data_IF_345534234365
#
_entry.id   IF_345534234365
#
_cell.length_a   1.000
_cell.length_b   1.000
_cell.length_c   1.000
_cell.angle_alpha   90.00
_cell.angle_beta   90.00
_cell.angle_gamma   90.00
#
_symmetry.space_group_name_H-M   'P 1'
#
loop_
_entity.id
_entity.type
_entity.pdbx_description
1 polymer ?
#
# COMPACT_ATOMS: atom_id res chain seq x y z
N UNK A 1 -9.25 -26.25 -2.29
CA UNK A 1 -9.93 -25.28 -3.51
C UNK A 1 -10.36 -26.12 -4.44
N UNK A 2 -11.67 -25.10 -4.72
CA UNK A 2 -12.13 -25.92 -6.62
C UNK A 2 -12.23 -24.65 -7.39
N UNK A 3 -11.83 -24.94 -8.49
CA UNK A 3 -11.28 -24.22 -9.85
C UNK A 3 -10.02 -23.76 -9.92
N UNK A 4 -9.74 -22.92 -10.71
CA UNK A 4 -8.27 -22.79 -11.31
C UNK A 4 -7.53 -21.29 -10.88
N UNK A 5 -6.73 -21.25 -9.37
CA UNK A 5 -5.54 -20.03 -9.52
C UNK A 5 -5.42 -19.45 -10.47
N UNK A 6 -5.04 -18.30 -10.25
CA UNK A 6 -4.27 -17.63 -11.12
C UNK A 6 -2.52 -17.35 -10.43
N UNK A 7 -1.87 -17.91 -11.58
CA UNK A 7 -0.16 -18.37 -10.94
C UNK A 7 0.76 -17.49 -10.50
N UNK A 8 -0.22 -15.81 -10.94
CA UNK A 8 0.33 -14.50 -10.13
C UNK A 8 0.41 -14.41 -8.85
N UNK A 9 -0.76 -15.05 -8.62
CA UNK A 9 -1.82 -14.64 -6.73
C UNK A 9 -1.00 -15.25 -6.09
N UNK A 10 -1.21 -14.63 -4.91
CA UNK A 10 -0.30 -15.67 -3.55
C UNK A 10 -1.14 -16.64 -3.89
N UNK A 11 -0.50 -17.86 -2.65
CA UNK A 11 -1.02 -18.88 -2.49
C UNK A 11 -2.30 -18.95 -1.55
N UNK A 12 -3.21 -20.11 -1.50
CA UNK A 12 -4.17 -20.19 -0.59
C UNK A 12 -3.65 -19.74 1.02
N UNK A 13 -2.24 -20.18 1.25
CA UNK A 13 -2.05 -19.22 2.43
C UNK A 13 -1.60 -18.20 2.83
N UNK A 14 -1.88 -17.03 1.91
CA UNK A 14 -2.10 -15.74 1.79
C UNK A 14 -3.21 -15.47 2.50
N UNK A 15 -4.33 -15.59 2.96
CA UNK A 15 -5.44 -15.80 2.99
C UNK A 15 -5.97 -15.88 4.77
N UNK A 16 -4.48 -16.16 5.03
CA UNK A 16 -4.66 -16.69 6.77
C UNK A 16 -2.89 -16.05 7.51
N UNK A 17 -2.31 -15.18 6.62
CA UNK A 17 -1.08 -15.04 7.01
C UNK A 17 -1.11 -14.01 7.79
N UNK A 18 -2.24 -12.86 7.58
CA UNK A 18 -1.63 -11.91 9.04
C UNK A 18 -1.66 -10.72 7.89
N UNK A 19 -1.44 -11.14 7.17
CA UNK A 19 -0.90 -9.83 6.01
C UNK A 19 -1.67 -9.20 5.50
N UNK A 20 -2.09 -7.48 5.00
CA UNK A 20 -2.87 -7.03 4.00
C UNK A 20 -1.96 -6.50 2.83
N UNK A 21 -2.37 -6.70 1.80
CA UNK A 21 -1.56 -5.31 0.79
C UNK A 21 -1.11 -4.23 1.09
N UNK A 22 0.22 -3.72 0.52
CA UNK A 22 0.07 -2.31 0.81
C UNK A 22 0.28 -1.52 -0.28
N UNK A 23 0.02 -1.83 -1.46
CA UNK A 23 -0.49 -1.22 -2.93
C UNK A 23 -1.67 -1.65 -3.51
N UNK A 24 -1.95 -0.73 -3.96
CA UNK A 24 -3.84 -1.25 -5.10
C UNK A 24 -3.34 -2.43 -5.86
N UNK A 25 -2.93 -2.86 -6.67
CA UNK A 25 -2.17 -3.70 -7.71
C UNK A 25 -1.17 -4.89 -6.71
N UNK A 26 -1.32 -5.53 -5.97
CA UNK A 26 -0.20 -6.53 -5.25
C UNK A 26 -0.58 -8.20 -5.81
N UNK A 27 -0.19 -8.60 -6.72
CA UNK A 27 -0.57 -10.14 -6.95
C UNK A 27 -0.47 -11.15 -5.86
N UNK A 28 1.05 -11.17 -5.81
CA UNK A 28 1.56 -11.59 -4.54
C UNK A 28 1.09 -11.90 -3.06
N UNK A 29 0.49 -10.85 -2.97
CA UNK A 29 -0.32 -10.45 -1.53
C UNK A 29 -1.95 -10.83 -1.73
N UNK A 30 -1.98 -11.46 -2.88
CA UNK A 30 -3.53 -11.64 -2.93
C UNK A 30 -4.09 -13.25 -3.63
N UNK A 31 -4.70 -13.84 -3.09
CA UNK A 31 -5.48 -15.17 -3.50
C UNK A 31 -6.05 -14.48 -4.23
N UNK A 32 -6.60 -14.99 -6.21
CA UNK A 32 -7.70 -14.72 -6.91
C UNK A 32 -7.24 -15.77 -8.31
N UNK A 33 -8.72 -16.27 -8.61
CA UNK A 33 -8.87 -17.08 -9.74
C UNK A 33 -8.51 -16.44 -10.76
N UNK A 34 -8.29 -17.60 -11.33
CA UNK A 34 -7.54 -17.01 -13.43
C UNK A 34 -8.51 -16.42 -13.98
N UNK A 35 -7.92 -15.80 -14.88
CA UNK A 35 -8.48 -14.91 -15.89
C UNK A 35 -9.39 -16.07 -16.69
N UNK A 36 -10.66 -15.54 -16.49
CA UNK A 36 -11.73 -16.01 -18.09
C UNK A 36 -12.39 -17.04 -16.90
N UNK A 37 -11.97 -17.59 -15.74
CA UNK A 37 -13.23 -18.38 -14.86
C UNK A 37 -14.27 -17.45 -14.23
N UNK A 38 -15.71 -18.31 -13.91
CA UNK A 38 -16.56 -17.73 -13.47
C UNK A 38 -16.03 -17.09 -11.74
N UNK A 39 -15.11 -17.40 -11.32
CA UNK A 39 -14.44 -17.59 -10.16
C UNK A 39 -14.32 -19.04 -9.24
N UNK A 40 -14.83 -19.72 -8.12
CA UNK A 40 -14.55 -20.59 -7.65
C UNK A 40 -14.51 -21.04 -6.21
N UNK A 41 -14.43 -21.76 -5.52
CA UNK A 41 -14.74 -22.57 -4.27
C UNK A 41 -13.40 -22.24 -3.41
N UNK A 42 -13.41 -21.86 -2.70
CA UNK A 42 -12.52 -21.63 -1.22
C UNK A 42 -13.36 -22.33 0.48
N UNK A 43 -12.67 -23.91 0.79
CA UNK A 43 -12.99 -24.43 2.03
C UNK A 43 -12.30 -24.11 2.83
N UNK A 44 -12.41 -23.21 4.34
CA UNK A 44 -11.63 -23.28 5.54
C UNK A 44 -12.08 -24.75 6.24
N UNK A 45 -11.45 -25.55 6.79
CA UNK A 45 -11.12 -26.39 7.88
C UNK A 45 -10.94 -25.62 9.26
N UNK A 46 -11.50 -25.25 9.89
CA UNK A 46 -11.30 -24.85 11.07
C UNK A 46 -10.80 -25.98 12.19
N UNK A 47 -10.50 -27.13 11.78
CA UNK A 47 -10.05 -27.51 12.62
C UNK A 47 -10.86 -28.84 13.61
N UNK A 48 -12.19 -28.04 14.26
CA UNK A 48 -13.03 -28.62 15.26
C UNK A 48 -14.53 -27.49 14.84
N UNK A 49 -15.44 -27.70 15.53
CA UNK A 49 -16.92 -27.37 15.57
C UNK A 49 -16.47 -26.60 16.61
N UNK A 50 -16.03 -24.89 15.95
CA UNK A 50 -16.42 -23.60 16.79
C UNK A 50 -18.02 -22.74 17.02
N UNK A 51 -18.06 -22.04 17.74
CA UNK A 51 -19.50 -21.09 17.43
C UNK A 51 -18.50 -19.68 17.22
N UNK A 52 -18.81 -19.75 16.22
CA UNK A 52 -18.70 -18.52 14.87
C UNK A 52 -19.08 -17.30 15.42
N UNK A 53 -18.58 -15.95 16.19
CA UNK A 53 -19.66 -14.37 16.56
C UNK A 53 -19.28 -14.16 15.16
N UNK A 54 -17.96 -13.83 14.27
CA UNK A 54 -17.75 -13.38 13.21
C UNK A 54 -17.05 -13.99 12.47
N UNK A 55 -17.15 -13.24 11.10
CA UNK A 55 -16.10 -14.04 9.79
C UNK A 55 -15.85 -12.40 8.70
N UNK A 56 -14.54 -12.25 8.78
CA UNK A 56 -14.36 -11.21 8.03
C UNK A 56 -13.11 -11.88 7.10
N UNK A 57 -13.46 -10.89 5.82
CA UNK A 57 -13.00 -10.85 4.62
C UNK A 57 -12.74 -9.85 3.92
N UNK A 58 -10.41 -9.71 3.10
CA UNK A 58 -10.93 -8.49 3.22
C UNK A 58 -10.05 -8.84 1.25
N UNK A 59 -10.58 -7.69 0.34
CA UNK A 59 -9.41 -7.82 -0.65
C UNK A 59 -9.25 -6.05 -1.08
N UNK A 60 -8.52 -6.21 -1.77
CA UNK A 60 -8.03 -4.72 -2.48
C UNK A 60 -7.36 -4.62 -3.95
N UNK A 61 -8.09 -3.61 -4.60
CA UNK A 61 -7.48 -3.68 -6.19
C UNK A 61 -7.79 -2.31 -6.43
N UNK A 62 -7.10 -2.25 -7.41
CA UNK A 62 -7.25 -0.37 -8.27
C UNK A 62 -8.52 -0.63 -9.00
N UNK A 63 -8.84 -1.51 -9.45
CA UNK A 63 -10.60 -1.67 -10.18
C UNK A 63 -11.41 -3.12 -9.85
N UNK A 64 -12.61 -3.48 -10.75
CA UNK A 64 -13.29 -3.97 -10.68
C UNK A 64 -13.15 -5.59 -9.87
N UNK A 65 -11.69 -5.75 -9.52
CA UNK A 65 -10.73 -6.76 -8.78
C UNK A 65 -10.96 -6.50 -7.34
N UNK A 66 -11.49 -5.24 -6.99
CA UNK A 66 -11.71 -5.07 -5.20
C UNK A 66 -12.62 -5.54 -4.66
N UNK A 67 -13.96 -5.14 -5.22
CA UNK A 67 -15.01 -5.89 -4.49
C UNK A 67 -14.79 -7.68 -4.44
N UNK A 68 -16.26 -7.93 -3.37
CA UNK A 68 -15.87 -8.75 -3.25
C UNK A 68 -17.66 -9.69 -3.97
N UNK A 69 -17.89 -10.68 -4.29
CA UNK A 69 -19.11 -11.66 -4.71
C UNK A 69 -18.75 -12.77 -4.73
N UNK A 70 -19.38 -13.41 -3.15
CA UNK A 70 -19.54 -14.83 -3.03
C UNK A 70 -20.74 -14.81 -2.04
N UNK A 71 -21.33 -16.42 -1.75
CA UNK A 71 -21.85 -16.94 -1.13
C UNK A 71 -21.15 -17.42 0.19
N UNK A 72 -21.67 -17.32 1.49
CA UNK A 72 -20.59 -18.20 2.34
C UNK A 72 -21.58 -19.25 3.09
N UNK A 73 -21.41 -20.41 2.53
CA UNK A 73 -21.74 -21.99 3.66
C UNK A 73 -20.85 -22.34 4.62
N UNK A 74 -21.72 -22.55 5.41
CA UNK A 74 -20.98 -23.38 6.62
C UNK A 74 -21.48 -24.66 7.23
N UNK A 75 -20.48 -25.37 7.79
CA UNK A 75 -21.19 -26.54 8.43
C UNK A 75 -20.49 -27.19 9.45
N UNK A 76 -20.94 -27.91 10.36
CA UNK A 76 -20.45 -28.83 11.08
C UNK A 76 -19.99 -30.31 10.86
N UNK A 77 -20.22 -30.93 9.43
CA UNK A 77 -19.50 -31.48 8.51
C UNK A 77 -20.18 -33.29 9.31
N UNK A 78 -21.62 -32.97 10.21
CA UNK A 78 -22.31 -34.11 10.48
C UNK A 78 -23.45 -34.15 9.27
N UNK A 79 -23.83 -33.79 8.51
CA UNK A 79 -25.29 -33.54 8.08
C UNK A 79 -25.14 -34.64 6.83
N UNK A 80 -25.94 -35.70 6.71
CA UNK A 80 -25.91 -36.26 5.73
C UNK A 80 -26.13 -35.80 3.95
N UNK A 81 -24.86 -37.19 3.69
CA UNK A 81 -23.51 -36.46 2.12
C UNK A 81 -22.95 -35.33 2.63
N UNK A 82 -22.48 -35.01 3.50
CA UNK A 82 -21.32 -34.35 4.03
C UNK A 82 -20.46 -34.28 2.97
N UNK A 83 -20.31 -33.71 2.05
CA UNK A 83 -18.72 -33.46 1.46
C UNK A 83 -18.27 -32.41 1.34
N UNK A 84 -17.00 -32.91 2.25
CA UNK A 84 -15.92 -31.56 2.42
C UNK A 84 -15.48 -30.48 1.35
N UNK A 85 -15.38 -31.08 0.38
CA UNK A 85 -14.45 -30.39 -0.86
C UNK A 85 -16.41 -30.67 -1.84
N UNK A 86 -16.75 -29.94 -2.51
CA UNK A 86 -17.77 -30.53 -3.13
C UNK A 86 -17.30 -29.31 -4.48
N UNK A 87 -17.30 -30.49 -5.70
CA UNK A 87 -16.21 -30.06 -7.07
C UNK A 87 -17.34 -28.44 -7.37
N UNK A 88 -17.22 -27.72 -7.93
CA UNK A 88 -17.88 -26.51 -8.84
C UNK A 88 -19.16 -27.23 -9.46
N UNK A 89 -20.03 -26.21 -9.56
CA UNK A 89 -21.73 -26.74 -10.44
C UNK A 89 -22.39 -27.87 -9.14
N UNK A 90 -21.79 -28.34 -8.17
CA UNK A 90 -22.74 -29.13 -7.15
C UNK A 90 -23.01 -28.38 -6.16
N UNK A 91 -24.51 -28.20 -6.10
CA UNK A 91 -25.35 -27.42 -5.10
C UNK A 91 -24.73 -27.79 -3.31
N UNK A 92 -24.42 -26.93 -3.08
CA UNK A 92 -23.58 -27.19 -1.68
C UNK A 92 -24.88 -27.48 -0.74
N UNK A 93 -26.12 -26.86 -0.57
CA UNK A 93 -26.67 -27.05 0.10
C UNK A 93 -27.28 -28.56 0.46
N UNK A 94 -27.16 -29.25 -1.06
CA UNK A 94 -27.63 -30.80 -1.13
C UNK A 94 -26.52 -31.58 -0.63
N UNK A 95 -25.36 -31.37 -0.07
CA UNK A 95 -23.99 -31.79 0.37
C UNK A 95 -23.70 -31.62 1.76
N UNK A 96 -24.58 -31.12 2.37
CA UNK A 96 -24.65 -31.18 4.08
C UNK A 96 -23.78 -29.59 4.12
N UNK A 97 -24.06 -28.55 3.80
CA UNK A 97 -23.37 -27.23 3.55
C UNK A 97 -25.05 -26.34 3.97
N UNK A 98 -25.07 -25.61 4.81
CA UNK A 98 -26.07 -24.57 4.98
C UNK A 98 -25.50 -23.40 4.56
N UNK A 99 -26.26 -22.28 3.75
CA UNK A 99 -26.38 -21.10 3.30
C UNK A 99 -26.23 -20.09 4.48
N UNK A 100 -24.82 -19.38 5.05
CA UNK A 100 -25.17 -18.15 6.01
C UNK A 100 -24.79 -16.99 5.52
N UNK A 101 -24.67 -16.59 4.94
CA UNK A 101 -24.64 -15.39 3.87
C UNK A 101 -24.88 -15.45 2.43
N UNK A 102 -25.25 -13.87 1.92
CA UNK A 102 -24.66 -14.00 0.40
C UNK A 102 -24.47 -12.39 0.39
N UNK A 103 -22.94 -12.26 -0.12
CA UNK A 103 -22.28 -10.88 -0.45
C UNK A 103 -21.97 -10.46 -1.27
N UNK A 104 -22.27 -9.02 -1.69
CA UNK A 104 -22.00 -8.35 -2.98
C UNK A 104 -21.34 -7.32 -2.33
N UNK A 105 -20.26 -6.88 -2.42
CA UNK A 105 -19.58 -5.62 -1.60
C UNK A 105 -19.28 -4.10 -3.02
N UNK A 106 -19.85 -4.64 -3.77
CA UNK A 106 -19.68 -3.47 -4.78
C UNK A 106 -20.20 -2.26 -4.58
N UNK A 107 -19.73 -1.28 -4.55
CA UNK A 107 -20.40 -0.07 -4.55
C UNK A 107 -21.77 0.37 -5.77
N UNK A 108 -22.10 1.01 -4.87
CA UNK A 108 -23.59 1.46 -6.08
C UNK A 108 -23.09 2.51 -7.05
N UNK A 109 -22.18 3.24 -6.94
CA UNK A 109 -21.02 3.92 -8.04
C UNK A 109 -20.21 3.05 -8.64
N UNK A 110 -20.08 4.13 -10.09
CA UNK A 110 -18.75 3.36 -10.72
C UNK A 110 -17.42 3.04 -10.38
N UNK A 111 -17.14 3.76 -9.15
CA UNK A 111 -15.72 3.54 -8.99
C UNK A 111 -15.61 2.00 -7.90
N UNK A 112 -15.17 1.40 -8.64
CA UNK A 112 -14.71 -0.38 -8.07
C UNK A 112 -13.78 -0.57 -7.40
N UNK A 113 -12.43 0.39 -7.63
CA UNK A 113 -11.22 0.35 -7.10
C UNK A 113 -11.13 0.67 -5.47
N UNK A 114 -9.60 -0.38 -4.48
CA UNK A 114 -9.73 0.44 -3.66
C UNK A 114 -9.97 -0.83 -2.42
N UNK A 115 -10.06 -0.89 -0.86
CA UNK A 115 -9.66 -1.66 0.07
C UNK A 115 -11.06 -2.46 0.53
N UNK A 116 -11.42 -3.40 0.41
CA UNK A 116 -12.88 -3.64 0.90
C UNK A 116 -12.90 -4.84 1.65
N UNK A 117 -13.34 -5.01 3.05
CA UNK A 117 -13.82 -5.26 4.05
C UNK A 117 -14.80 -5.60 4.40
N UNK A 118 -15.51 -7.29 4.61
CA UNK A 118 -16.90 -7.14 4.64
C UNK A 118 -16.86 -8.19 5.74
N UNK A 119 -17.74 -7.55 7.49
CA UNK A 119 -17.91 -8.79 8.03
C UNK A 119 -19.38 -9.37 8.46
N UNK A 120 -19.48 -10.72 8.19
CA UNK A 120 -20.76 -11.18 8.26
C UNK A 120 -20.39 -11.62 10.12
N UNK A 121 -21.78 -11.35 10.60
CA UNK A 121 -21.78 -11.57 12.24
C UNK A 121 -23.73 -11.53 12.29
N UNK A 122 -23.53 -11.37 13.65
CA UNK A 122 -25.34 -11.50 13.81
C UNK A 122 -25.81 -9.94 14.53
N UNK A 123 -26.68 -9.28 14.73
CA UNK A 123 -26.75 -8.16 15.43
C UNK A 123 -27.23 -8.47 16.92
N UNK A 124 -27.39 -9.77 17.30
CA UNK A 124 -27.56 -10.75 18.71
C UNK A 124 -27.30 -11.77 18.18
N UNK A 125 -26.33 -12.35 19.55
CA UNK A 125 -25.71 -13.52 18.88
C UNK A 125 -24.99 -13.56 18.41
N UNK A 126 -24.51 -14.92 17.58
CA UNK A 126 -23.44 -15.78 17.26
C UNK A 126 -23.89 -16.51 15.72
N UNK A 127 -23.11 -16.37 14.63
CA UNK A 127 -23.65 -16.88 13.33
C UNK A 127 -23.77 -18.34 13.44
N UNK A 128 -22.97 -19.35 14.52
CA UNK A 128 -23.50 -20.61 14.60
C UNK A 128 -22.41 -21.45 15.00
N UNK A 129 -22.69 -22.66 14.81
CA UNK A 129 -21.76 -23.54 15.68
C UNK A 129 -21.53 -24.21 14.66
N UNK A 130 -19.98 -24.23 14.05
CA UNK A 130 -19.66 -24.90 12.71
C UNK A 130 -17.70 -25.34 12.44
N UNK A 131 -17.75 -26.16 11.81
CA UNK A 131 -15.79 -26.27 11.32
C UNK A 131 -15.93 -26.28 9.79
N UNK A 132 -16.72 -26.03 9.19
CA UNK A 132 -16.33 -26.03 8.02
C UNK A 132 -16.89 -24.57 7.38
N UNK A 133 -16.39 -24.00 6.41
CA UNK A 133 -16.71 -22.67 5.68
C UNK A 133 -16.54 -22.91 4.24
N UNK A 134 -17.24 -22.71 3.29
CA UNK A 134 -17.27 -22.65 2.41
C UNK A 134 -17.52 -21.46 1.30
N UNK A 135 -16.80 -20.55 0.84
CA UNK A 135 -16.77 -19.46 0.20
C UNK A 135 -17.17 -20.20 -1.48
N UNK A 136 -18.02 -19.42 -2.41
CA UNK A 136 -18.40 -19.87 -3.56
C UNK A 136 -18.16 -18.68 -4.06
N UNK A 137 -17.10 -17.92 -4.60
CA UNK A 137 -16.81 -17.04 -5.12
C UNK A 137 -16.96 -17.00 -6.64
N UNK A 138 -17.81 -15.42 -7.31
CA UNK A 138 -18.53 -15.28 -8.55
C UNK A 138 -17.38 -13.91 -8.75
N UNK A 139 -17.36 -14.19 -10.35
CA UNK A 139 -16.85 -12.89 -10.83
C UNK A 139 -17.32 -11.30 -10.48
N UNK A 140 -16.88 -10.34 -10.36
CA UNK A 140 -17.45 -8.97 -9.67
C UNK A 140 -17.94 -8.42 -10.78
N UNK A 141 -17.91 -8.89 -12.07
CA UNK A 141 -18.69 -7.93 -13.50
C UNK A 141 -18.45 -9.32 -14.35
N UNK A 142 -19.87 -9.28 -14.77
CA UNK A 142 -20.27 -10.21 -15.77
C UNK A 142 -19.84 -9.81 -17.53
N UNK A 143 -19.04 -10.75 -17.82
CA UNK A 143 -18.47 -10.46 -19.41
C UNK A 143 -17.02 -9.63 -19.56
N UNK A 144 -16.53 -9.69 -18.10
CA UNK A 144 -15.41 -9.09 -17.63
C UNK A 144 -14.29 -10.54 -17.42
N UNK A 145 -13.10 -10.69 -18.04
CA UNK A 145 -12.52 -12.09 -17.61
C UNK A 145 -11.54 -11.69 -16.88
N UNK A 146 -11.38 -10.59 -16.35
CA UNK A 146 -10.58 -9.90 -15.25
C UNK A 146 -10.92 -10.05 -14.01
N UNK A 147 -12.34 -9.88 -13.81
CA UNK A 147 -13.21 -9.24 -12.65
C UNK A 147 -13.14 -10.44 -11.47
N UNK A 148 -12.49 -11.50 -11.38
CA UNK A 148 -11.76 -12.15 -10.37
C UNK A 148 -11.35 -11.31 -9.07
N UNK A 149 -11.88 -11.54 -7.68
CA UNK A 149 -11.44 -11.03 -6.71
C UNK A 149 -10.37 -10.95 -6.27
N UNK A 150 -9.47 -10.16 -6.01
CA UNK A 150 -7.99 -10.46 -4.97
C UNK A 150 -8.38 -10.55 -3.69
N UNK A 151 -8.59 -11.37 -3.06
CA UNK A 151 -8.24 -11.82 -1.53
C UNK A 151 -7.02 -11.33 -0.86
N UNK A 152 -7.21 -10.68 0.31
CA UNK A 152 -6.04 -10.52 0.60
C UNK A 152 -6.48 -11.58 2.32
N UNK A 153 -6.90 -11.38 2.91
CA UNK A 153 -7.45 -12.60 3.74
C UNK A 153 -8.45 -12.88 4.68
N UNK A 154 -8.50 -13.69 5.39
CA UNK A 154 -9.65 -14.59 5.96
C UNK A 154 -9.86 -14.60 7.08
N UNK A 155 -10.63 -13.86 8.17
CA UNK A 155 -10.62 -14.09 9.53
C UNK A 155 -11.64 -14.73 9.85
N UNK A 156 -11.65 -15.60 11.36
CA UNK A 156 -12.61 -16.34 12.06
C UNK A 156 -12.57 -16.33 13.35
N UNK A 157 -13.59 -15.79 13.96
CA UNK A 157 -13.31 -15.12 15.20
C UNK A 157 -14.47 -16.11 16.23
N UNK A 158 -14.15 -16.86 17.01
CA UNK A 158 -14.60 -17.74 17.98
C UNK A 158 -15.50 -16.19 19.17
N UNK A 159 -16.70 -16.97 19.16
CA UNK A 159 -17.57 -16.56 20.48
C UNK A 159 -16.46 -16.15 21.69
N UNK A 160 -15.10 -17.13 22.02
CA UNK A 160 -15.14 -17.48 22.82
C UNK A 160 -13.66 -17.03 23.30
N UNK A 161 -12.88 -16.62 21.54
CA UNK A 161 -11.80 -16.16 21.46
C UNK A 161 -11.56 -14.57 22.53
N UNK A 162 -10.45 -14.84 23.18
CA UNK A 162 -9.85 -13.55 23.98
C UNK A 162 -10.31 -12.32 22.97
N UNK A 163 -11.47 -11.33 23.81
CA UNK A 163 -11.69 -10.20 22.95
C UNK A 163 -10.19 -9.60 23.02
N UNK A 164 -9.87 -9.45 21.52
CA UNK A 164 -8.68 -8.14 20.66
C UNK A 164 -9.80 -7.12 21.31
N UNK A 165 -8.69 -6.76 22.46
CA UNK A 165 -8.68 -5.73 22.75
C UNK A 165 -7.91 -5.00 21.24
N UNK A 166 -8.64 -3.99 20.76
CA UNK A 166 -8.04 -3.56 19.32
C UNK A 166 -6.58 -2.57 20.31
N UNK A 167 -5.25 -3.58 19.70
CA UNK A 167 -4.29 -2.52 20.33
C UNK A 167 -3.97 -1.40 19.44
N UNK A 168 -4.83 0.00 20.24
CA UNK A 168 -4.76 1.30 19.82
C UNK A 168 -3.56 1.56 19.62
N UNK A 169 -2.50 1.24 19.71
CA UNK A 169 -0.99 0.99 19.29
C UNK A 169 -0.49 1.28 18.46
N UNK A 170 -1.31 1.22 17.33
CA UNK A 170 -0.10 1.84 15.91
C UNK A 170 -0.20 3.34 16.21
N UNK A 171 0.92 3.84 16.42
CA UNK A 171 1.00 5.04 16.59
C UNK A 171 0.23 5.75 16.05
N UNK A 172 -0.46 6.62 15.46
CA UNK A 172 -1.06 7.75 14.68
C UNK A 172 -0.19 8.65 14.13
N UNK A 173 -0.11 8.24 12.80
CA UNK A 173 0.97 9.33 11.94
C UNK A 173 0.69 10.23 12.73
N UNK A 174 2.03 10.93 13.22
CA UNK A 174 2.30 12.66 13.74
C UNK A 174 2.12 13.26 12.43
N UNK A 175 0.94 14.39 12.72
CA UNK A 175 0.75 15.56 11.85
C UNK A 175 1.21 16.83 12.49
N UNK A 176 2.13 17.53 11.42
CA UNK A 176 2.39 19.09 11.57
C UNK A 176 1.79 19.77 11.03
N UNK A 177 2.03 21.26 11.25
CA UNK A 177 1.52 21.97 9.91
C UNK A 177 2.57 23.00 10.04
N UNK A 178 3.52 23.59 9.26
CA UNK A 178 3.73 25.10 9.15
C UNK A 178 3.04 26.28 9.70
N UNK A 179 3.74 27.10 10.01
CA UNK A 179 3.61 28.38 11.49
C UNK A 179 2.29 29.04 10.69
N UNK A 180 2.24 29.14 9.63
CA UNK A 180 1.11 29.76 8.66
C UNK A 180 0.16 28.60 8.16
N UNK A 181 0.03 27.57 8.70
CA UNK A 181 -1.37 26.72 9.14
C UNK A 181 -1.54 26.47 7.11
N UNK A 182 -0.47 26.67 5.92
CA UNK A 182 -0.18 26.43 4.93
C UNK A 182 -0.29 24.66 4.52
N UNK A 183 0.91 24.04 4.64
CA UNK A 183 1.43 22.67 4.55
C UNK A 183 1.01 22.17 5.81
N UNK A 184 0.70 20.61 5.40
CA UNK A 184 0.45 19.65 6.53
C UNK A 184 1.24 18.73 5.76
N UNK A 185 2.10 18.12 6.89
CA UNK A 185 3.01 16.88 6.54
C UNK A 185 2.40 15.47 7.86
N UNK A 186 2.52 14.49 7.36
CA UNK A 186 2.15 13.46 8.45
C UNK A 186 3.19 12.53 8.46
N UNK A 187 3.63 12.52 9.49
CA UNK A 187 4.64 11.54 9.46
C UNK A 187 4.81 9.85 9.88
N UNK A 188 4.82 9.05 9.77
CA UNK A 188 4.18 7.63 10.02
C UNK A 188 5.64 6.80 10.45
N UNK A 189 5.82 6.45 11.23
CA UNK A 189 6.44 5.92 11.95
C UNK A 189 6.33 4.60 12.19
N UNK A 190 5.37 4.03 12.35
CA UNK A 190 4.72 2.90 12.47
C UNK A 190 5.25 1.46 12.39
N UNK A 191 6.24 1.34 10.82
CA UNK A 191 6.62 0.54 10.85
C UNK A 191 8.65 0.15 11.29
N UNK A 192 8.99 1.72 11.74
CA UNK A 192 9.90 2.21 12.57
C UNK A 192 9.68 2.59 13.89
N UNK A 193 9.38 2.33 14.81
CA UNK A 193 9.22 3.12 16.06
C UNK A 193 9.87 3.27 16.35
N UNK A 194 11.46 2.96 16.14
CA UNK A 194 12.96 3.24 16.95
C UNK A 194 13.42 4.63 16.15
N UNK A 195 12.55 5.03 14.93
CA UNK A 195 12.91 5.76 14.44
C UNK A 195 12.24 7.57 14.77
N UNK A 196 11.35 7.06 15.34
CA UNK A 196 10.24 8.44 16.01
C UNK A 196 10.88 9.56 16.86
N UNK A 197 11.70 9.27 17.30
CA UNK A 197 12.14 10.12 18.05
C UNK A 197 13.30 11.14 17.69
N UNK A 198 13.72 10.37 16.59
CA UNK A 198 14.63 11.20 15.61
C UNK A 198 13.96 12.17 14.25
N UNK A 199 13.05 11.43 14.21
CA UNK A 199 11.58 11.93 13.02
C UNK A 199 11.24 13.08 13.65
N UNK A 200 10.73 12.82 14.84
CA UNK A 200 10.23 14.78 15.64
C UNK A 200 11.02 15.49 15.89
N UNK A 201 12.77 14.59 16.40
CA UNK A 201 13.94 15.89 16.69
C UNK A 201 14.42 16.60 15.66
N UNK A 202 14.76 15.82 14.90
CA UNK A 202 15.96 15.92 13.59
C UNK A 202 15.17 16.13 12.59
N UNK A 203 14.17 15.57 12.32
CA UNK A 203 13.69 15.47 10.66
C UNK A 203 12.79 16.30 10.44
N UNK A 204 11.49 16.28 11.32
CA UNK A 204 10.50 16.75 10.92
C UNK A 204 10.74 18.61 10.85
N UNK A 205 12.04 19.27 11.56
CA UNK A 205 11.91 21.04 12.01
C UNK A 205 12.94 21.31 10.54
N UNK A 206 13.62 19.90 9.91
CA UNK A 206 13.87 20.50 8.69
C UNK A 206 12.73 20.38 7.40
N UNK A 207 12.11 19.63 7.41
CA UNK A 207 11.07 19.40 6.31
C UNK A 207 9.97 20.55 6.58
N UNK A 208 9.90 20.85 7.97
CA UNK A 208 8.68 22.46 8.43
C UNK A 208 9.49 23.78 7.32
N UNK A 209 10.82 23.78 7.48
CA UNK A 209 11.51 24.67 7.10
C UNK A 209 11.86 24.97 5.80
N UNK A 210 12.36 23.57 5.09
CA UNK A 210 12.44 23.33 3.94
C UNK A 210 11.61 23.47 2.57
N UNK A 211 10.30 22.56 3.28
CA UNK A 211 9.59 22.30 2.05
C UNK A 211 8.73 23.98 1.43
N UNK A 212 8.57 25.01 2.47
CA UNK A 212 7.89 26.08 2.18
C UNK A 212 9.13 26.79 0.96
N UNK A 213 10.67 27.26 1.35
CA UNK A 213 11.67 27.55 0.51
C UNK A 213 11.67 27.01 -0.63
N UNK A 214 11.64 25.62 -0.80
CA UNK A 214 11.65 24.83 -2.08
C UNK A 214 10.23 25.42 -3.09
N UNK A 215 9.03 25.29 -2.38
CA UNK A 215 8.13 25.46 -3.41
C UNK A 215 7.80 27.18 -3.72
N UNK A 216 8.88 27.91 -2.76
CA UNK A 216 9.46 29.38 -3.22
C UNK A 216 10.48 29.44 -4.56
N UNK A 217 11.32 28.50 -4.19
CA UNK A 217 12.24 28.38 -5.32
C UNK A 217 12.19 27.45 -6.56
N UNK A 218 10.85 27.02 -6.76
CA UNK A 218 10.17 26.29 -7.91
C UNK A 218 8.69 27.16 -8.69
N UNK A 219 8.56 28.39 -8.59
CA UNK A 219 7.23 28.93 -8.96
C UNK A 219 7.27 28.22 -10.36
N UNK A 220 5.96 28.16 -10.64
CA UNK A 220 5.78 28.37 -12.42
C UNK A 220 3.98 28.59 -12.66
N UNK A 221 3.85 29.26 -13.39
CA UNK A 221 2.35 30.35 -13.45
C UNK A 221 1.49 29.14 -13.83
N UNK A 222 0.54 29.31 -12.42
CA UNK A 222 -0.68 28.83 -12.33
C UNK A 222 -0.48 27.01 -11.87
N UNK A 223 0.95 26.96 -11.06
CA UNK A 223 1.45 25.88 -10.42
C UNK A 223 1.05 26.05 -8.93
N UNK A 224 0.48 24.99 -8.39
CA UNK A 224 0.59 24.99 -6.81
C UNK A 224 0.94 24.02 -6.44
N UNK A 225 1.99 24.13 -5.49
CA UNK A 225 2.45 22.33 -5.13
C UNK A 225 1.44 21.93 -3.74
N UNK A 226 1.80 20.89 -3.81
CA UNK A 226 0.77 19.53 -2.59
C UNK A 226 0.70 20.59 -1.29
N UNK A 227 -0.48 20.70 -0.86
CA UNK A 227 -0.23 21.59 0.81
C UNK A 227 -0.20 20.39 1.56
N UNK A 228 -0.32 18.83 1.46
CA UNK A 228 -0.31 17.59 2.39
C UNK A 228 0.90 16.89 1.75
N UNK A 229 1.71 16.38 2.54
CA UNK A 229 2.71 15.64 2.44
C UNK A 229 2.81 14.42 3.48
N UNK A 230 3.02 13.59 3.11
CA UNK A 230 3.22 12.23 4.15
C UNK A 230 4.64 11.71 3.66
N UNK A 231 5.65 11.32 4.74
CA UNK A 231 6.30 10.94 4.58
C UNK A 231 6.29 9.75 5.76
N UNK A 232 6.88 8.38 4.64
CA UNK A 232 6.53 6.87 5.62
C UNK A 232 7.88 6.26 5.82
N UNK A 233 8.13 5.38 6.71
CA UNK A 233 9.06 4.22 7.09
C UNK A 233 8.34 3.31 6.12
N UNK A 234 9.46 2.78 5.49
CA UNK A 234 9.18 0.93 4.53
C UNK A 234 10.45 0.19 4.74
N UNK A 235 9.94 -0.61 4.90
CA UNK A 235 11.09 -2.08 5.10
C UNK A 235 11.12 -2.70 3.63
N UNK A 236 10.33 -2.63 2.29
CA UNK A 236 10.15 -2.96 1.39
C UNK A 236 10.64 -2.46 0.25
N UNK A 237 12.34 -1.76 0.47
CA UNK A 237 12.46 -0.71 -0.54
C UNK A 237 13.50 -1.30 -1.29
N UNK A 238 14.03 -2.49 -0.94
CA UNK A 238 15.51 -2.90 -1.66
C UNK A 238 16.81 -1.91 -1.56
N UNK A 239 17.20 -1.94 -2.36
CA UNK A 239 18.48 -1.02 -1.94
C UNK A 239 18.33 1.06 -2.55
N UNK A 240 17.21 1.43 -2.63
CA UNK A 240 16.80 2.15 -2.99
C UNK A 240 16.51 3.24 -1.36
N UNK A 241 17.55 4.42 -1.46
CA UNK A 241 17.14 4.97 -0.02
C UNK A 241 16.01 5.57 0.60
N UNK A 242 15.31 6.52 -0.46
CA UNK A 242 14.03 7.10 -0.38
C UNK A 242 14.11 7.10 -1.73
N UNK A 243 12.34 7.89 -1.84
CA UNK A 243 12.36 8.10 -3.22
C UNK A 243 10.57 8.82 -2.86
N UNK A 244 10.17 9.65 -3.83
CA UNK A 244 8.41 10.27 -3.86
C UNK A 244 8.04 9.69 -4.56
N UNK A 245 6.68 9.71 -4.62
CA UNK A 245 5.31 9.67 -5.06
C UNK A 245 4.45 10.16 -5.15
N UNK A 246 4.01 11.14 -6.31
CA UNK A 246 2.65 12.30 -5.86
C UNK A 246 3.05 12.91 -4.72
N UNK A 247 2.28 12.87 -3.97
CA UNK A 247 2.92 13.62 -2.45
C UNK A 247 3.35 13.20 -1.42
N UNK A 248 3.80 11.89 -1.61
CA UNK A 248 4.56 11.06 -0.46
C UNK A 248 5.96 10.88 -0.87
N UNK A 249 6.58 10.68 0.32
CA UNK A 249 7.92 10.29 0.73
C UNK A 249 8.55 8.81 1.14
N UNK A 250 8.60 8.16 0.66
CA UNK A 250 9.08 6.30 1.00
C UNK A 250 10.68 6.80 1.77
N UNK A 251 10.92 6.25 3.13
CA UNK A 251 11.89 5.96 3.88
C UNK A 251 12.67 4.73 3.72
N UNK A 252 13.48 4.24 3.45
CA UNK A 252 13.86 2.99 3.64
C UNK A 252 14.71 2.58 5.12
N UNK A 253 14.21 2.20 5.78
CA UNK A 253 14.19 1.69 7.26
C UNK A 253 15.95 1.54 7.76
N UNK A 254 16.08 0.43 6.38
CA UNK A 254 17.47 -0.28 6.73
C UNK A 254 18.82 0.55 6.49
N UNK A 255 18.37 1.70 5.57
CA UNK A 255 19.18 2.64 5.29
C UNK A 255 19.22 4.22 6.24
N UNK A 256 17.91 4.24 6.25
CA UNK A 256 17.95 5.64 7.34
C UNK A 256 18.56 5.47 9.01
N UNK A 257 18.25 3.95 9.52
CA UNK A 257 19.00 3.35 10.71
C UNK A 257 20.63 3.84 10.75
N UNK A 258 21.09 3.32 9.22
CA UNK A 258 22.42 3.77 9.31
C UNK A 258 22.96 5.37 9.15
N UNK A 259 22.20 6.17 8.99
CA UNK A 259 22.60 7.46 8.32
C UNK A 259 21.48 8.58 8.86
N UNK A 260 21.18 8.36 9.92
CA UNK A 260 20.84 9.45 11.23
C UNK A 260 21.21 10.38 11.45
N UNK A 261 22.75 10.44 11.50
CA UNK A 261 23.60 11.66 11.61
C UNK A 261 24.96 11.90 10.27
N UNK A 262 24.34 11.59 9.13
CA UNK A 262 24.77 11.63 7.81
C UNK A 262 23.44 11.95 6.76
N UNK A 263 23.30 11.10 5.66
CA UNK A 263 22.60 11.80 4.50
C UNK A 263 21.04 11.30 4.64
N UNK A 264 20.58 11.11 5.89
CA UNK A 264 19.47 11.08 6.35
C UNK A 264 18.41 12.11 5.29
N UNK A 265 18.75 13.35 6.39
CA UNK A 265 17.88 14.45 6.05
C UNK A 265 17.89 15.11 4.93
N UNK A 266 19.02 14.75 4.32
CA UNK A 266 19.45 15.33 3.11
C UNK A 266 18.84 14.73 1.93
N UNK A 267 18.94 13.27 2.40
CA UNK A 267 18.16 12.88 1.29
C UNK A 267 16.11 12.63 0.94
N UNK A 268 15.75 13.72 2.36
CA UNK A 268 14.53 13.87 2.65
C UNK A 268 13.97 15.07 1.56
N UNK A 269 15.31 15.53 1.72
CA UNK A 269 15.36 17.10 1.70
C UNK A 269 15.27 16.93 -0.58
N UNK A 270 16.15 16.17 -0.77
CA UNK A 270 16.11 15.65 -2.32
C UNK A 270 14.53 14.96 -2.52
N UNK A 271 13.95 14.38 -1.97
CA UNK A 271 12.76 13.57 -2.39
C UNK A 271 11.58 14.82 -2.31
N UNK A 272 11.72 16.21 -1.19
CA UNK A 272 10.93 16.92 -0.99
C UNK A 272 10.92 17.94 -2.16
N UNK A 273 12.13 18.17 -2.72
CA UNK A 273 11.98 18.40 -4.52
C UNK A 273 11.25 18.05 -5.49
N UNK A 274 11.44 16.39 -5.27
CA UNK A 274 10.77 15.55 -6.64
C UNK A 274 8.77 15.63 -5.92
N UNK A 275 8.63 15.84 -4.61
CA UNK A 275 7.04 16.19 -3.81
C UNK A 275 6.79 17.62 -4.85
N UNK A 276 7.31 18.61 -4.74
CA UNK A 276 7.16 19.97 -5.47
C UNK A 276 6.95 20.13 -6.98
N UNK A 277 8.19 19.50 -7.53
CA UNK A 277 8.40 19.09 -8.70
C UNK A 277 7.17 18.61 -9.32
N UNK A 278 6.29 17.48 -9.14
CA UNK A 278 5.22 16.74 -9.56
C UNK A 278 5.08 15.97 -11.45
N UNK A 279 6.43 15.92 -12.07
CA UNK A 279 6.89 15.96 -13.39
C UNK A 279 6.17 14.50 -13.48
N UNK A 280 5.95 14.07 -12.44
CA UNK A 280 5.24 12.38 -12.56
C UNK A 280 4.09 12.69 -12.99
N UNK A 281 3.15 13.52 -13.19
CA UNK A 281 1.65 13.67 -13.96
C UNK A 281 1.91 13.94 -15.40
N UNK A 282 3.02 14.22 -16.07
CA UNK A 282 3.06 14.10 -17.17
C UNK A 282 3.42 12.59 -17.63
N UNK A 283 3.99 11.50 -16.88
CA UNK A 283 4.05 10.32 -17.31
C UNK A 283 3.01 9.76 -17.65
N UNK A 284 1.64 10.20 -16.70
CA UNK A 284 0.37 9.78 -17.11
C UNK A 284 -0.22 10.29 -18.34
N UNK A 285 0.05 11.38 -19.05
CA UNK A 285 -0.27 11.80 -19.89
C UNK A 285 0.58 11.85 -21.27
N UNK A 286 0.10 10.70 -22.27
CA UNK A 286 0.44 9.94 -23.34
C UNK A 286 1.69 11.52 -24.19
N UNK A 287 0.12 12.56 -24.28
CA UNK A 287 0.70 13.69 -24.74
C UNK A 287 1.52 14.71 -24.29
N UNK A 288 2.34 14.86 -23.40
CA UNK A 288 3.09 15.39 -22.47
C UNK A 288 4.48 15.33 -23.01
N UNK A 289 5.24 16.25 -22.84
CA UNK A 289 6.96 16.26 -23.21
C UNK A 289 7.15 16.07 -22.02
N UNK A 290 8.29 15.08 -21.66
CA UNK A 290 8.54 14.53 -20.64
C UNK A 290 9.84 15.25 -20.49
N UNK A 291 10.03 15.84 -18.99
CA UNK A 291 10.87 16.37 -18.71
C UNK A 291 12.51 15.48 -18.51
N UNK A 292 13.70 16.03 -19.18
CA UNK A 292 14.62 15.51 -19.13
C UNK A 292 15.08 15.05 -17.68
N UNK A 293 15.51 13.89 -17.31
CA UNK A 293 16.04 12.93 -16.39
C UNK A 293 16.70 13.40 -15.39
N UNK A 294 18.15 13.91 -16.38
CA UNK A 294 19.11 15.59 -15.87
C UNK A 294 18.57 16.19 -14.89
N UNK A 295 17.68 16.97 -15.22
CA UNK A 295 17.13 18.23 -14.50
C UNK A 295 16.35 17.35 -13.72
N UNK A 296 15.45 16.83 -13.69
CA UNK A 296 14.46 16.25 -12.76
C UNK A 296 15.69 15.70 -11.29
N UNK A 297 16.58 14.96 -11.61
CA UNK A 297 17.31 14.31 -10.53
C UNK A 297 18.50 15.67 -10.28
N UNK A 298 18.92 16.37 -10.88
CA UNK A 298 19.86 18.03 -10.68
C UNK A 298 19.53 18.81 -9.73
N UNK A 299 18.02 19.06 -10.40
CA UNK A 299 17.51 20.25 -9.55
C UNK A 299 17.58 19.92 -7.74
N UNK A 300 17.15 18.69 -7.32
CA UNK A 300 16.92 18.76 -6.27
C UNK A 300 18.23 17.93 -5.31
N UNK A 301 19.72 17.46 -6.24
CA UNK A 301 20.66 17.25 -5.66
C UNK A 301 21.51 19.09 -5.90
N UNK A 302 21.16 20.07 -6.50
CA UNK A 302 21.16 21.30 -6.59
C UNK A 302 20.72 21.60 -4.79
N UNK A 303 19.79 21.75 -4.84
CA UNK A 303 19.07 22.27 -3.46
C UNK A 303 20.11 21.59 -2.34
N UNK A 304 19.75 20.18 -2.44
CA UNK A 304 20.62 19.91 -1.27
C UNK A 304 21.61 20.05 -0.81
N UNK A 305 22.55 20.02 -2.03
CA UNK A 305 23.71 19.77 -1.80
C UNK A 305 24.59 21.47 -1.53
N UNK A 306 23.96 22.28 -2.60
CA UNK A 306 24.75 23.97 -2.68
C UNK A 306 23.67 24.58 -1.75
N UNK A 307 22.52 24.50 -1.12
CA UNK A 307 21.96 24.98 -0.64
C UNK A 307 21.49 24.92 1.08
N UNK A 308 21.14 23.50 1.26
CA UNK A 308 20.91 22.72 2.71
C UNK A 308 21.83 22.48 2.88
N UNK A 309 22.80 21.53 2.60
CA UNK A 309 23.74 21.30 2.98
C UNK A 309 25.27 21.38 2.70
N UNK A 310 25.48 22.62 2.14
CA UNK A 310 26.87 22.52 1.58
C UNK A 310 27.95 22.37 2.31
N UNK A 311 28.08 22.52 3.55
CA UNK A 311 29.32 22.26 4.38
C UNK A 311 29.68 20.98 4.14
N UNK A 312 28.60 19.57 3.46
CA UNK A 312 29.07 18.64 3.61
C UNK A 312 30.10 18.23 2.20
N UNK A 313 30.26 19.10 1.68
CA UNK A 313 30.68 19.00 -0.02
C UNK A 313 30.43 17.66 -0.36
N UNK A 314 29.16 17.36 -0.59
CA UNK A 314 28.77 15.75 -0.93
C UNK A 314 28.68 16.17 -2.46
N UNK A 315 28.21 16.95 -3.34
CA UNK A 315 28.12 17.03 -5.01
C UNK A 315 29.34 17.64 -5.35
N UNK A 316 30.75 17.82 -4.38
CA UNK A 316 32.20 18.19 -5.20
C UNK A 316 32.57 17.04 -5.67
N UNK A 317 32.71 17.99 -7.32
CA UNK A 317 33.40 17.17 -8.24
C UNK A 317 34.70 16.48 -8.22
N UNK A 318 35.81 15.52 -7.58
CA UNK A 318 36.81 15.73 -7.41
C UNK A 318 37.75 15.35 -8.74
N UNK A 319 39.10 15.12 -8.81
CA UNK A 319 40.00 15.41 -9.56
C UNK A 319 39.96 14.82 -10.71
N UNK A 320 39.58 13.62 -10.09
CA UNK A 320 39.43 12.24 -10.52
C UNK A 320 38.26 11.89 -12.00
N UNK A 321 36.88 12.61 -11.58
CA UNK A 321 36.21 12.27 -11.82
C UNK A 321 35.53 13.71 -13.08
N UNK A 322 36.49 14.92 -13.15
CA UNK A 322 36.09 16.31 -13.34
C UNK A 322 35.90 16.17 -15.06
N UNK A 323 37.09 15.28 -15.85
CA UNK A 323 36.80 15.29 -17.09
C UNK A 323 35.99 14.25 -18.18
N UNK A 324 34.98 13.50 -16.64
CA UNK A 324 33.89 12.69 -17.48
C UNK A 324 32.78 13.53 -17.04
N UNK A 325 32.50 15.18 -15.95
CA UNK A 325 31.51 15.49 -15.47
C UNK A 325 30.99 16.34 -16.49
N UNK A 326 29.69 16.24 -16.78
CA UNK A 326 28.65 16.33 -17.71
C UNK A 326 27.61 17.27 -17.15
N UNK A 327 26.83 18.02 -17.69
CA UNK A 327 25.65 19.11 -16.82
C UNK A 327 24.85 18.36 -17.23
N UNK A 328 24.29 17.08 -18.45
CA UNK A 328 23.20 15.89 -18.06
C UNK A 328 23.52 14.79 -17.66
N UNK A 329 24.39 14.88 -16.49
CA UNK A 329 24.92 13.58 -15.67
C UNK A 329 23.77 13.21 -14.64
N UNK A 330 22.98 13.60 -14.18
CA UNK A 330 21.84 13.58 -13.22
C UNK A 330 22.50 13.92 -11.68
N UNK A 331 21.89 14.22 -10.61
CA UNK A 331 22.42 14.09 -9.68
C UNK A 331 23.27 15.52 -9.11
N UNK A 332 24.22 14.95 -8.22
CA UNK A 332 25.68 15.63 -7.63
C UNK A 332 26.31 16.18 -8.97
N UNK A 333 26.57 15.37 -10.22
CA UNK A 333 26.92 16.15 -11.54
C UNK A 333 26.62 17.39 -11.53
N UNK A 334 24.97 17.35 -12.13
CA UNK A 334 24.01 18.23 -12.88
C UNK A 334 23.75 19.53 -11.71
N UNK A 335 24.06 19.37 -10.46
CA UNK A 335 23.92 20.08 -9.47
C UNK A 335 25.01 21.02 -9.26
N UNK A 336 26.25 20.96 -9.85
CA UNK A 336 27.43 21.56 -9.57
C UNK A 336 27.58 22.33 -10.97
N UNK A 337 26.62 22.15 -12.46
CA UNK A 337 26.68 23.14 -13.05
C UNK A 337 25.50 23.55 -13.05
N UNK A 338 24.60 23.58 -12.04
CA UNK A 338 23.39 24.48 -11.78
C UNK A 338 24.00 25.45 -10.33
N UNK A 339 24.87 25.45 -9.87
CA UNK A 339 25.27 26.32 -8.80
C UNK A 339 26.24 26.75 -9.48
N UNK A 340 27.14 26.87 -10.66
CA UNK A 340 27.83 27.69 -11.96
C UNK A 340 27.29 29.06 -12.28
N UNK A 341 25.88 29.59 -11.34
CA UNK A 341 25.22 30.45 -11.94
C UNK A 341 25.75 31.79 -11.65
#
# INVERSE_FOLDING_TARGET
ISGNRDRNGGDVSSLQDGLVPNENDQPSRNFFFAQGTDGGRIVADLGSVIDIKQINTYSRHTDSRGPQVYKLYASDGTGTGFNAQPEQGTDPAKSGWKLVANVDSRPKGDELGGSYGVSIGQLVGNVGKYRYLLFEVSRTKEGDPFANTFFSEIDVIDANAPQITESSETPEPKVLTTADGKYRFTFDTALAPDLTEWTEKELSPVVLEWYPKIVEMLPSPGYKAPERVAIEYRDDMGGTPAYAAGNRIACNIGWFRTQLKGEGKGAVVHELVHVVQQYGQSRRNRNATRTPGWITEGIPDYIRWFLYEPQSKGAEITARNISSARYDASYRVTGNFLDWA
#
